data_IF_959753716830
#
_entry.id   IF_959753716830
#
_cell.length_a   1.000
_cell.length_b   1.000
_cell.length_c   1.000
_cell.angle_alpha   90.00
_cell.angle_beta   90.00
_cell.angle_gamma   90.00
#
_symmetry.space_group_name_H-M   'P 1'
#
loop_
_entity.id
_entity.type
_entity.pdbx_description
1 polymer ?
#
# COMPACT_ATOMS: atom_id res chain seq x y z
N UNK A 1 22.15 4.53 -9.84
CA UNK A 1 20.82 5.17 -10.91
C UNK A 1 19.48 5.54 -10.45
N UNK A 2 19.13 7.00 -10.17
CA UNK A 2 17.65 7.31 -9.40
C UNK A 2 16.75 6.20 -10.17
N UNK A 3 16.25 5.23 -9.37
CA UNK A 3 15.00 4.49 -9.79
C UNK A 3 13.83 5.32 -9.75
N UNK A 4 13.83 6.31 -10.60
CA UNK A 4 12.32 7.03 -11.66
C UNK A 4 11.50 6.27 -12.19
N UNK A 5 10.59 5.85 -10.70
CA UNK A 5 9.10 5.46 -11.22
C UNK A 5 8.63 6.67 -12.03
N UNK A 6 7.58 6.62 -13.02
CA UNK A 6 7.03 7.39 -13.73
C UNK A 6 5.85 7.95 -12.55
N UNK A 7 6.10 9.44 -12.80
CA UNK A 7 4.44 10.53 -12.55
C UNK A 7 3.55 9.75 -12.83
N UNK A 8 2.28 10.36 -12.48
CA UNK A 8 1.07 9.64 -12.82
C UNK A 8 -0.14 8.65 -11.98
N UNK A 9 -0.99 8.27 -12.64
CA UNK A 9 -1.70 7.14 -11.78
C UNK A 9 -1.05 5.67 -11.75
N UNK A 10 -1.22 5.22 -11.00
CA UNK A 10 -0.57 3.83 -10.34
C UNK A 10 -2.04 3.31 -9.36
N UNK A 11 -1.69 1.83 -10.22
CA UNK A 11 -2.72 0.89 -9.27
C UNK A 11 -1.69 0.18 -8.18
N UNK A 12 -1.65 0.11 -7.07
CA UNK A 12 -1.56 -0.83 -6.13
C UNK A 12 -2.30 -1.83 -5.38
N UNK A 13 -1.88 -2.74 -5.96
CA UNK A 13 -2.44 -3.70 -4.81
C UNK A 13 -1.74 -4.80 -3.65
N UNK A 14 -2.26 -4.55 -2.80
CA UNK A 14 -1.76 -5.07 -1.39
C UNK A 14 -2.64 -6.06 -0.81
N UNK A 15 -1.93 -7.31 -0.49
CA UNK A 15 -2.11 -8.26 -0.20
C UNK A 15 -1.18 -8.67 1.57
N UNK A 16 -2.18 -8.37 2.32
CA UNK A 16 -2.02 -8.58 3.77
C UNK A 16 -1.73 -10.15 3.94
N UNK A 17 -0.49 -10.64 4.82
CA UNK A 17 -1.02 -12.34 5.06
C UNK A 17 -0.20 -12.11 6.95
N UNK A 18 -0.11 -13.05 7.37
CA UNK A 18 0.46 -13.76 8.53
C UNK A 18 -0.10 -13.20 9.50
N UNK A 19 -1.35 -12.87 9.65
CA UNK A 19 -2.30 -13.14 10.14
C UNK A 19 -3.90 -13.56 10.60
N UNK A 20 -4.09 -14.50 10.72
CA UNK A 20 -4.86 -15.40 10.47
C UNK A 20 -6.64 -15.34 11.39
N UNK A 21 -6.11 -14.14 12.45
CA UNK A 21 -7.45 -13.61 13.04
C UNK A 21 -7.84 -11.95 11.93
N UNK A 22 -6.83 -11.66 11.27
CA UNK A 22 -7.11 -10.58 9.71
C UNK A 22 -7.95 -11.58 8.92
N UNK A 23 -6.75 -12.81 8.12
CA UNK A 23 -7.85 -13.54 7.35
C UNK A 23 -8.93 -13.83 6.97
N UNK A 24 -9.10 -14.10 8.59
CA UNK A 24 -11.08 -14.38 9.16
C UNK A 24 -11.93 -13.33 8.56
N UNK A 25 -11.16 -12.35 9.26
CA UNK A 25 -11.89 -10.97 9.05
C UNK A 25 -12.20 -10.43 7.86
N UNK A 26 -10.94 -11.08 6.94
CA UNK A 26 -11.29 -10.24 5.29
C UNK A 26 -12.05 -11.44 4.32
N UNK A 27 -12.39 -12.73 5.05
CA UNK A 27 -12.60 -13.58 4.49
C UNK A 27 -14.46 -13.40 4.95
N UNK A 28 -14.89 -13.11 6.19
CA UNK A 28 -15.91 -12.48 6.72
C UNK A 28 -16.48 -11.36 5.81
N UNK A 29 -16.00 -10.83 5.83
CA UNK A 29 -15.84 -9.11 4.99
C UNK A 29 -16.35 -9.66 3.57
N UNK A 30 -15.65 -10.46 3.12
CA UNK A 30 -16.17 -11.05 1.80
C UNK A 30 -17.53 -12.00 1.14
N UNK A 31 -17.62 -12.34 2.49
CA UNK A 31 -18.70 -13.25 2.23
C UNK A 31 -19.46 -12.48 2.74
N UNK A 32 -19.61 -11.49 4.00
CA UNK A 32 -21.08 -10.42 3.92
C UNK A 32 -21.21 -9.44 2.68
N UNK A 33 -20.31 -9.27 1.87
CA UNK A 33 -20.37 -8.66 0.56
C UNK A 33 -20.73 -9.24 -0.57
N UNK A 34 -20.61 -10.73 -0.56
CA UNK A 34 -21.21 -11.41 -1.24
C UNK A 34 -22.59 -11.31 -0.99
N UNK A 35 -23.13 -11.51 0.29
CA UNK A 35 -24.18 -11.75 0.36
C UNK A 35 -25.23 -10.53 0.19
N UNK A 36 -24.74 -9.35 -0.29
CA UNK A 36 -25.49 -7.91 -0.27
C UNK A 36 -25.81 -8.09 -1.71
N UNK A 37 -27.31 -7.54 -1.61
CA UNK A 37 -27.85 -7.46 -2.59
C UNK A 37 -27.28 -6.26 -3.99
N UNK A 38 -27.28 -6.90 -4.86
CA UNK A 38 -26.15 -6.03 -6.23
C UNK A 38 -26.43 -4.55 -5.99
N UNK A 39 -27.62 -3.88 -6.02
CA UNK A 39 -27.86 -2.42 -5.45
C UNK A 39 -27.03 -2.20 -4.91
N UNK A 40 -27.29 -2.73 -3.71
CA UNK A 40 -26.07 -2.11 -2.37
C UNK A 40 -24.47 -2.32 -2.35
N UNK A 41 -24.37 -3.54 -3.44
CA UNK A 41 -22.71 -3.74 -3.90
C UNK A 41 -22.45 -2.62 -4.70
N UNK A 42 -23.00 -2.19 -6.00
CA UNK A 42 -22.83 -1.30 -6.40
C UNK A 42 -22.57 0.47 -6.11
N UNK A 43 -23.46 0.41 -4.84
CA UNK A 43 -23.23 1.86 -4.33
C UNK A 43 -22.45 1.95 -3.66
N UNK A 44 -21.61 0.73 -3.09
CA UNK A 44 -20.15 0.99 -2.05
C UNK A 44 -19.33 0.81 -3.06
N UNK A 45 -18.86 0.06 -4.12
CA UNK A 45 -18.04 -0.10 -5.41
C UNK A 45 -18.36 1.60 -5.51
N UNK A 46 -19.07 2.34 -5.94
CA UNK A 46 -19.18 3.98 -6.41
C UNK A 46 -18.73 4.67 -5.08
N UNK A 47 -18.81 4.49 -4.08
CA UNK A 47 -18.12 5.25 -2.45
C UNK A 47 -17.03 5.09 -2.57
N UNK A 48 -16.52 3.71 -2.67
CA UNK A 48 -15.20 3.36 -2.49
C UNK A 48 -14.36 3.64 -3.83
N UNK A 49 -14.51 3.92 -5.15
CA UNK A 49 -13.95 4.20 -6.01
C UNK A 49 -13.87 5.73 -6.14
N UNK A 50 -14.76 6.21 -5.34
CA UNK A 50 -14.56 7.69 -5.00
C UNK A 50 -13.27 8.08 -4.44
N UNK A 51 -13.31 7.15 -3.26
CA UNK A 51 -12.03 7.03 -2.47
C UNK A 51 -10.73 6.59 -3.31
N UNK A 52 -10.65 6.05 -4.45
CA UNK A 52 -9.89 6.06 -5.23
C UNK A 52 -9.31 4.25 -4.48
N UNK A 53 -10.28 3.89 -3.72
CA UNK A 53 -10.09 2.44 -3.60
C UNK A 53 -11.12 1.18 -4.03
N UNK A 54 -10.54 -0.21 -4.37
CA UNK A 54 -11.62 -1.03 -5.19
C UNK A 54 -10.73 -2.29 -4.38
N UNK A 55 -11.93 -3.36 -4.71
CA UNK A 55 -11.21 -4.94 -4.17
C UNK A 55 -10.98 -5.35 -5.27
N UNK A 56 -9.74 -6.13 -5.15
CA UNK A 56 -9.08 -6.51 -6.61
C UNK A 56 -10.15 -7.86 -6.44
N UNK A 57 -9.81 -8.66 -8.04
CA UNK A 57 -10.79 -9.50 -7.83
C UNK A 57 -10.20 -10.68 -7.19
N UNK A 58 -8.75 -10.78 -6.78
CA UNK A 58 -8.21 -11.72 -6.11
C UNK A 58 -7.93 -11.69 -4.41
N UNK A 59 -8.78 -10.67 -3.93
CA UNK A 59 -9.81 -10.24 -2.45
C UNK A 59 -8.18 -9.56 -1.78
N UNK A 60 -7.44 -9.16 -3.04
CA UNK A 60 -6.25 -8.03 -2.27
C UNK A 60 -7.08 -6.53 -2.27
N UNK A 61 -6.16 -5.89 -1.79
CA UNK A 61 -7.28 -3.78 -1.69
C UNK A 61 -6.51 -3.30 -2.85
N UNK A 62 -6.89 -2.94 -3.57
CA UNK A 62 -6.21 -2.25 -4.90
C UNK A 62 -6.47 -0.96 -4.78
N UNK A 63 -6.10 -0.08 -4.82
CA UNK A 63 -5.56 1.43 -4.21
C UNK A 63 -5.14 1.69 -6.09
N UNK A 64 -6.05 3.22 -6.18
CA UNK A 64 -5.64 3.73 -7.09
C UNK A 64 -4.74 5.06 -6.45
N UNK A 65 -3.39 5.81 -6.59
CA UNK A 65 -2.52 6.61 -6.14
C UNK A 65 -2.17 7.10 -7.20
N UNK A 66 -2.38 8.69 -7.11
CA UNK A 66 -1.51 9.82 -7.58
C UNK A 66 -0.31 9.46 -7.19
N UNK A 67 0.83 9.66 -8.00
CA UNK A 67 1.95 9.82 -8.15
C UNK A 67 2.36 11.32 -8.18
N UNK A 68 2.82 12.38 -7.46
CA UNK A 68 3.32 13.80 -8.34
C UNK A 68 4.94 13.33 -8.44
N UNK A 69 4.80 13.93 -9.61
CA UNK A 69 6.46 14.28 -9.88
C UNK A 69 7.81 14.49 -8.79
N UNK A 70 6.98 15.69 -7.74
CA UNK A 70 7.78 15.76 -6.81
C UNK A 70 8.38 14.41 -5.96
N UNK A 71 6.85 13.80 -5.40
CA UNK A 71 7.31 12.85 -4.88
C UNK A 71 8.98 12.03 -5.30
N UNK A 72 8.30 11.51 -7.10
CA UNK A 72 9.12 10.60 -7.23
C UNK A 72 10.62 10.84 -7.79
N UNK A 73 10.77 12.61 -7.23
CA UNK A 73 12.08 13.47 -7.40
C UNK A 73 12.47 13.14 -6.18
N UNK A 74 11.78 12.96 -5.14
CA UNK A 74 12.26 12.73 -3.73
C UNK A 74 12.71 11.59 -3.83
N UNK A 75 12.48 10.72 -4.26
CA UNK A 75 12.78 9.31 -3.84
C UNK A 75 12.34 8.44 -3.01
N UNK A 76 10.57 9.24 -2.45
CA UNK A 76 10.11 8.75 -1.41
C UNK A 76 9.31 8.14 -2.33
N UNK A 77 9.28 6.75 -2.22
CA UNK A 77 8.57 5.97 -2.10
C UNK A 77 7.28 6.39 -0.83
N UNK A 78 6.06 6.16 -1.30
CA UNK A 78 4.73 6.27 -0.67
C UNK A 78 4.77 4.80 0.89
N UNK A 79 5.90 5.47 1.39
CA UNK A 79 6.17 4.78 2.76
C UNK A 79 5.07 5.48 3.73
N UNK A 80 3.93 4.74 3.93
CA UNK A 80 3.38 5.48 4.84
C UNK A 80 3.45 5.66 6.44
N UNK A 81 3.90 6.88 6.19
CA UNK A 81 4.55 7.75 7.17
C UNK A 81 3.05 8.28 7.76
N UNK A 82 1.87 7.61 8.22
CA UNK A 82 0.72 7.55 9.00
C UNK A 82 1.40 7.55 10.67
N UNK A 83 0.92 8.81 11.21
CA UNK A 83 1.36 8.95 12.51
C UNK A 83 2.60 9.00 13.03
N UNK A 84 3.41 8.65 13.96
CA UNK A 84 4.59 8.73 14.65
C UNK A 84 5.59 7.59 14.41
N UNK A 85 5.38 7.43 13.10
CA UNK A 85 6.14 6.35 11.93
C UNK A 85 7.23 6.88 11.24
N UNK A 86 8.90 6.13 11.78
CA UNK A 86 9.94 7.13 11.32
C UNK A 86 10.41 5.69 10.34
N UNK A 87 10.41 5.92 9.11
CA UNK A 87 10.95 5.05 8.30
C UNK A 87 12.54 5.76 7.07
N UNK A 88 13.41 4.66 7.39
CA UNK A 88 15.21 4.44 7.17
C UNK A 88 14.88 3.48 5.63
N UNK A 89 15.59 4.56 4.68
CA UNK A 89 16.46 3.23 3.74
C UNK A 89 17.74 3.12 4.44
N UNK A 90 17.99 1.46 4.42
CA UNK A 90 18.94 0.75 4.84
C UNK A 90 19.99 0.69 3.82
N UNK A 91 19.61 -0.30 2.48
CA UNK A 91 20.70 -0.06 1.46
C UNK A 91 19.79 -0.03 0.03
N UNK A 92 20.56 0.32 -0.84
CA UNK A 92 19.50 0.80 -1.90
C UNK A 92 21.35 -0.46 -2.90
N UNK A 93 20.65 -1.40 -3.69
CA UNK A 93 21.35 -1.88 -4.39
C UNK A 93 20.70 -2.27 -5.85
N UNK A 94 20.98 -1.86 -6.71
CA UNK A 94 20.90 -2.25 -8.40
C UNK A 94 19.13 -1.69 -8.66
N UNK A 95 18.41 -2.79 -8.72
CA UNK A 95 17.37 -2.55 -8.63
C UNK A 95 16.18 -2.48 -7.36
N UNK A 96 16.85 -3.10 -6.46
CA UNK A 96 16.08 -3.10 -5.35
C UNK A 96 16.21 -1.85 -4.13
N UNK A 97 15.49 -2.15 -3.13
CA UNK A 97 15.29 -0.35 -1.86
C UNK A 97 14.97 -1.73 -1.32
N UNK A 98 16.23 -1.44 0.52
CA UNK A 98 15.49 -1.84 1.32
C UNK A 98 15.09 -0.95 2.15
N UNK A 99 14.39 -0.78 3.19
CA UNK A 99 13.81 -0.05 4.07
C UNK A 99 13.54 -0.51 5.60
N UNK A 100 13.95 0.10 6.20
CA UNK A 100 13.31 0.15 7.57
C UNK A 100 12.47 0.92 8.10
N UNK A 101 11.27 0.65 9.10
CA UNK A 101 10.12 1.52 9.83
C UNK A 101 10.38 1.63 11.30
N UNK A 102 9.66 1.98 11.92
CA UNK A 102 9.62 2.04 13.22
C UNK A 102 8.47 3.14 13.69
N UNK A 103 7.32 2.77 14.08
CA UNK A 103 6.22 4.00 15.03
C UNK A 103 6.13 3.63 16.41
N UNK A 104 6.22 4.55 17.24
CA UNK A 104 6.49 4.68 18.02
C UNK A 104 4.46 4.40 19.10
N UNK A 105 3.36 4.45 18.35
CA UNK A 105 2.65 4.46 18.91
C UNK A 105 0.91 4.05 17.32
N UNK A 106 0.37 3.06 17.39
CA UNK A 106 1.36 1.74 18.13
C UNK A 106 2.79 1.62 17.95
N UNK A 107 3.50 0.86 19.21
CA UNK A 107 4.49 0.10 18.82
C UNK A 107 4.68 -0.78 18.00
N UNK A 108 5.02 -0.15 16.33
CA UNK A 108 5.34 -1.25 15.39
C UNK A 108 6.56 -1.11 14.82
N UNK A 109 7.15 -2.33 14.45
CA UNK A 109 8.27 -2.15 13.44
C UNK A 109 8.44 -3.02 12.20
N UNK A 110 9.04 -2.90 10.93
CA UNK A 110 8.82 -3.61 9.93
C UNK A 110 10.38 -3.33 9.01
N UNK A 111 10.61 -4.29 8.03
CA UNK A 111 11.30 -3.84 7.26
C UNK A 111 10.90 -4.59 6.05
N UNK A 112 10.88 -3.81 4.62
CA UNK A 112 10.23 -3.59 3.46
C UNK A 112 11.29 -4.36 2.30
N UNK A 113 11.38 -4.57 1.59
CA UNK A 113 12.09 -4.94 0.01
C UNK A 113 10.98 -4.24 -1.17
N UNK A 114 11.72 -3.45 -1.55
CA UNK A 114 10.96 -2.91 -2.69
C UNK A 114 11.74 -3.42 -4.03
N UNK A 115 11.40 -3.93 -4.63
CA UNK A 115 11.85 -4.07 -5.98
C UNK A 115 11.32 -3.78 -7.52
N UNK A 116 12.37 -3.02 -8.11
CA UNK A 116 11.51 -1.96 -9.53
C UNK A 116 11.95 -3.16 -10.68
N UNK A 117 10.91 -3.49 -10.88
CA UNK A 117 10.78 -4.12 -12.34
C UNK A 117 11.20 -3.47 -13.53
N UNK A 118 10.53 -2.28 -13.75
CA UNK A 118 10.88 -0.91 -14.55
C UNK A 118 10.37 0.45 -13.87
N UNK A 119 10.87 1.57 -14.72
CA UNK A 119 9.90 2.77 -14.38
C UNK A 119 8.34 2.64 -14.07
N UNK A 120 8.01 1.62 -14.59
CA UNK A 120 6.20 1.73 -14.55
C UNK A 120 6.07 0.19 -13.76
N UNK A 121 6.80 -0.37 -12.94
CA UNK A 121 6.20 -1.52 -12.11
C UNK A 121 7.50 -2.04 -11.32
N UNK A 122 6.58 -2.36 -9.95
CA UNK A 122 7.64 -2.91 -8.79
C UNK A 122 6.55 -3.60 -8.05
N UNK A 123 7.44 -4.19 -7.80
CA UNK A 123 6.90 -5.25 -6.41
C UNK A 123 7.62 -4.90 -4.77
N UNK A 124 6.89 -5.04 -3.71
CA UNK A 124 7.42 -4.66 -2.39
C UNK A 124 6.79 -5.61 -1.58
N UNK A 125 7.68 -6.21 -1.10
CA UNK A 125 7.49 -7.23 0.64
C UNK A 125 8.17 -6.82 1.62
N UNK A 126 6.99 -6.76 2.54
CA UNK A 126 6.89 -6.08 3.87
C UNK A 126 6.97 -6.99 5.02
N UNK A 127 7.78 -7.30 5.96
CA UNK A 127 7.30 -7.70 7.30
C UNK A 127 7.42 -6.57 8.43
N UNK A 128 5.89 -6.77 9.05
CA UNK A 128 5.68 -6.42 10.01
C UNK A 128 5.62 -6.59 11.60
N UNK A 129 5.91 -6.04 12.27
CA UNK A 129 5.85 -6.52 13.69
C UNK A 129 5.10 -5.41 14.33
N UNK A 130 3.71 -5.79 15.14
CA UNK A 130 3.14 -4.86 15.95
C UNK A 130 3.18 -5.38 17.32
N UNK A 131 3.51 -4.90 18.10
CA UNK A 131 3.15 -4.96 19.45
C UNK A 131 2.34 -4.07 20.11
N UNK A 132 1.18 -4.88 20.78
CA UNK A 132 -0.24 -4.49 21.14
C UNK A 132 -0.47 -5.43 22.28
N UNK A 133 -0.24 -4.08 23.70
CA UNK A 133 -0.75 -4.82 25.25
C UNK A 133 0.23 -5.89 25.20
N UNK A 134 2.06 -6.05 24.90
CA UNK A 134 2.34 -6.71 25.11
C UNK A 134 2.61 -8.26 24.05
N UNK A 135 1.52 -8.29 23.23
CA UNK A 135 1.13 -9.75 21.95
C UNK A 135 2.42 -9.72 20.86
N UNK A 136 3.56 -9.94 20.68
CA UNK A 136 3.97 -9.36 19.46
C UNK A 136 3.11 -10.37 17.78
N UNK A 137 2.54 -9.17 17.46
CA UNK A 137 1.70 -10.18 16.17
C UNK A 137 2.52 -9.57 14.86
N UNK A 138 3.26 -10.76 14.34
CA UNK A 138 3.86 -10.77 13.02
C UNK A 138 2.82 -10.17 11.93
N UNK A 139 3.25 -9.87 10.67
CA UNK A 139 2.10 -9.60 9.54
C UNK A 139 2.85 -9.42 8.20
N UNK A 140 2.53 -10.10 7.09
CA UNK A 140 3.85 -9.84 6.11
C UNK A 140 2.65 -9.23 4.91
N UNK A 141 3.11 -8.51 4.51
CA UNK A 141 2.47 -7.27 3.05
C UNK A 141 3.16 -7.35 2.15
N UNK A 142 2.57 -8.52 0.76
CA UNK A 142 3.07 -7.74 -0.04
C UNK A 142 1.90 -7.03 -1.43
N UNK A 143 3.03 -6.22 -1.73
CA UNK A 143 2.61 -5.47 -2.94
C UNK A 143 2.51 -5.39 -4.46
N UNK A 144 2.11 -4.77 -4.64
CA UNK A 144 2.60 -4.89 -6.38
C UNK A 144 1.58 -3.47 -6.99
N UNK A 145 2.99 -2.50 -7.62
CA UNK A 145 2.31 -1.28 -8.22
C UNK A 145 2.46 -1.74 -9.65
N UNK A 146 1.68 -0.88 -10.48
CA UNK A 146 1.44 -0.99 -11.90
C UNK A 146 1.38 0.74 -12.06
N UNK A 147 1.92 1.04 -13.16
CA UNK A 147 1.33 2.50 -13.84
C UNK A 147 0.87 2.38 -14.75
N UNK A 148 -0.39 3.39 -14.68
CA UNK A 148 -1.76 3.18 -15.47
C UNK A 148 -1.64 4.13 -16.39
N UNK A 149 -1.29 5.21 -16.59
CA UNK A 149 -1.45 6.48 -17.16
C UNK A 149 -0.78 7.67 -16.59
N UNK A 150 -0.01 8.63 -17.26
CA UNK A 150 0.47 9.80 -16.85
C UNK A 150 -0.56 11.31 -16.29
N UNK A 151 -2.15 11.01 -16.57
CA UNK A 151 -2.95 11.72 -16.31
C UNK A 151 -3.64 10.88 -14.91
N UNK A 152 -3.73 11.26 -13.82
CA UNK A 152 -4.46 10.96 -12.54
C UNK A 152 -6.01 11.09 -12.60
N UNK A 153 -6.73 12.11 -13.08
CA UNK A 153 -7.95 12.31 -13.40
C UNK A 153 -9.18 12.70 -11.80
N UNK A 154 -9.91 11.27 -11.66
CA UNK A 154 -10.31 11.96 -10.63
C UNK A 154 -9.61 11.74 -9.11
N UNK A 155 -8.68 10.76 -9.29
CA UNK A 155 -7.68 10.12 -8.12
C UNK A 155 -7.18 11.38 -7.34
N UNK A 156 -7.50 11.42 -6.20
CA UNK A 156 -6.83 12.24 -5.22
C UNK A 156 -5.17 11.97 -4.88
N UNK A 157 -4.48 12.58 -5.24
CA UNK A 157 -2.90 12.18 -4.58
C UNK A 157 -3.02 12.12 -3.35
N UNK A 158 -1.93 11.08 -3.31
CA UNK A 158 -1.61 10.57 -1.58
C UNK A 158 -1.08 12.42 -1.01
N UNK A 159 -2.21 12.87 -0.45
CA UNK A 159 -0.94 13.13 0.72
C UNK A 159 0.01 13.27 1.25
N UNK A 160 1.51 13.81 0.72
CA UNK A 160 2.14 13.52 1.82
C UNK A 160 2.42 14.34 2.91
N UNK A 161 2.57 13.92 4.28
CA UNK A 161 2.69 14.75 5.36
C UNK A 161 3.71 15.51 5.27
N UNK A 162 2.81 17.14 5.36
CA UNK A 162 3.27 17.98 5.43
C UNK A 162 4.53 17.51 6.60
N UNK A 163 5.76 17.98 5.94
CA UNK A 163 7.11 17.86 7.25
C UNK A 163 7.03 19.39 7.87
#
# INVERSE_FOLDING_TARGET
MAQNVQPGLWAIENKIGGNPEMEKAMAQMQAQLAAMPPAQRKQMEAIMGKSGVSMASSGAMAVKVCMTPEMVKRQQMPTQTQGDCTSKIDSQTGNTLKISFTCSNPVSSGQGIYTFESDKAYTMKMDIKNQDGGTTRNMTMDAKGQWLSADCGSVKPLTLPAQ
#
